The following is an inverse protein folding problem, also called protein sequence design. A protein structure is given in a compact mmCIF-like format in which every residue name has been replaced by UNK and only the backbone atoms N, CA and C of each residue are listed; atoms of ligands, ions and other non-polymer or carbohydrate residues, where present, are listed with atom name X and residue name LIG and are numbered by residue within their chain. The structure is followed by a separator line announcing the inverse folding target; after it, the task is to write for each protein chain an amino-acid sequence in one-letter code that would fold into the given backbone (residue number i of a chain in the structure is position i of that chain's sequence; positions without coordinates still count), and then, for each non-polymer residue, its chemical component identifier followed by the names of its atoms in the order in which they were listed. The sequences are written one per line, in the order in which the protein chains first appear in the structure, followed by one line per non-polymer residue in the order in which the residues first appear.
data_IF_477879311552
#
_entry.id   IF_477879311552
#
_cell.length_a   1.000
_cell.length_b   1.000
_cell.length_c   1.000
_cell.angle_alpha   90.00
_cell.angle_beta   90.00
_cell.angle_gamma   90.00
#
_symmetry.space_group_name_H-M   'P 1'
#
loop_
_entity.id
_entity.type
_entity.pdbx_description
1 polymer ?
#
# COMPACT_ATOMS: atom_id res chain seq x y z
N UNK A 1 19.43 -2.57 9.08
CA UNK A 1 19.03 -2.90 9.09
C UNK A 1 18.77 -2.96 8.51
N UNK A 2 19.49 -2.62 8.06
CA UNK A 2 18.30 -2.59 7.94
C UNK A 2 18.14 -2.87 7.12
N UNK A 3 17.85 -3.21 6.97
CA UNK A 3 17.63 -3.45 6.50
C UNK A 3 16.36 -3.45 5.94
N UNK A 4 16.45 -3.11 6.12
CA UNK A 4 15.83 -2.68 5.76
C UNK A 4 15.64 -2.27 5.12
N UNK A 5 16.21 -2.20 5.00
CA UNK A 5 15.78 -1.81 3.97
C UNK A 5 15.61 -2.32 3.22
N UNK A 6 16.11 -2.31 3.36
CA UNK A 6 15.34 -2.97 2.10
C UNK A 6 15.35 -2.89 1.98
N UNK A 7 15.10 -3.12 2.59
CA UNK A 7 14.60 -3.67 3.04
C UNK A 7 13.35 -3.67 2.19
N UNK A 8 13.23 -2.59 2.31
CA UNK A 8 12.00 -2.76 1.88
C UNK A 8 11.69 -2.77 0.77
N UNK A 9 12.65 -1.97 0.02
CA UNK A 9 12.27 -2.10 -1.28
C UNK A 9 12.67 -3.16 -2.37
N UNK A 10 13.51 -4.10 -1.64
CA UNK A 10 13.83 -5.28 -2.48
C UNK A 10 12.48 -6.12 -2.78
N UNK A 11 11.52 -5.94 -1.52
CA UNK A 11 10.47 -6.68 -1.63
C UNK A 11 10.12 -6.99 -2.76
N UNK A 12 9.90 -5.62 -3.12
CA UNK A 12 8.37 -5.63 -4.39
C UNK A 12 9.33 -6.35 -5.32
N UNK A 13 10.84 -6.64 -5.73
CA UNK A 13 10.73 -7.19 -6.91
C UNK A 13 10.65 -8.83 -7.02
N UNK A 14 10.59 -8.83 -5.97
CA UNK A 14 10.55 -10.33 -5.93
C UNK A 14 8.72 -10.67 -6.86
N UNK A 15 7.72 -9.72 -6.68
CA UNK A 15 6.76 -10.46 -7.25
C UNK A 15 6.56 -10.11 -8.14
N UNK A 16 7.43 -9.62 -8.86
CA UNK A 16 6.94 -8.83 -10.09
C UNK A 16 7.43 -9.92 -11.51
N UNK A 17 7.85 -10.59 -11.41
CA UNK A 17 7.92 -11.31 -12.52
C UNK A 17 6.71 -12.31 -12.53
N UNK A 18 6.19 -13.11 -11.46
CA UNK A 18 5.28 -14.25 -11.41
C UNK A 18 3.68 -13.59 -11.55
N UNK A 19 3.78 -12.08 -10.87
CA UNK A 19 2.22 -11.90 -11.44
C UNK A 19 1.96 -11.17 -12.50
N UNK A 20 2.98 -10.47 -13.55
CA UNK A 20 2.76 -9.58 -14.28
C UNK A 20 2.18 -10.43 -15.89
N UNK A 21 2.71 -11.97 -15.58
CA UNK A 21 2.38 -12.76 -16.73
C UNK A 21 1.07 -13.25 -16.27
N UNK A 22 0.91 -13.54 -15.36
CA UNK A 22 -0.73 -14.28 -14.63
C UNK A 22 -2.02 -13.39 -14.58
N UNK A 23 -1.50 -11.90 -14.68
CA UNK A 23 -2.95 -11.90 -14.60
C UNK A 23 -3.03 -10.61 -15.83
N UNK A 24 -2.46 -11.24 -17.14
CA UNK A 24 -2.90 -10.47 -18.24
C UNK A 24 -4.34 -11.17 -18.23
N UNK A 25 -4.86 -9.89 -18.83
CA UNK A 25 -6.52 -10.10 -18.49
C UNK A 25 -7.48 -10.37 -17.35
N UNK A 26 -7.02 -10.80 -16.59
CA UNK A 26 -7.71 -10.76 -15.01
C UNK A 26 -8.17 -9.06 -14.84
N UNK A 27 -9.10 -9.39 -13.82
CA UNK A 27 -9.74 -8.38 -13.30
C UNK A 27 -9.03 -7.24 -12.51
N UNK A 28 -7.81 -7.52 -11.88
CA UNK A 28 -6.91 -6.52 -11.70
C UNK A 28 -6.14 -7.19 -10.49
N UNK A 29 -5.45 -6.24 -10.18
CA UNK A 29 -4.23 -6.30 -9.13
C UNK A 29 -4.55 -6.34 -7.46
N UNK A 30 -3.56 -6.53 -6.57
CA UNK A 30 -3.61 -6.80 -5.17
C UNK A 30 -2.94 -5.91 -4.59
N UNK A 31 -3.25 -5.56 -3.40
CA UNK A 31 -1.93 -4.68 -2.64
C UNK A 31 -2.50 -4.60 -1.62
N UNK A 32 -1.44 -5.07 -0.45
CA UNK A 32 -1.45 -4.85 0.97
C UNK A 32 -0.52 -3.96 1.62
N UNK A 33 -0.45 -3.90 2.79
CA UNK A 33 0.37 -3.54 3.38
C UNK A 33 0.36 -2.59 4.59
N UNK A 34 0.95 -1.69 4.94
CA UNK A 34 0.23 -1.65 6.53
C UNK A 34 0.65 0.36 6.67
N UNK A 35 -0.04 0.63 7.54
CA UNK A 35 0.68 2.22 8.06
C UNK A 35 0.48 2.64 9.42
N UNK A 36 1.90 2.76 9.76
CA UNK A 36 2.57 2.79 11.26
C UNK A 36 2.92 4.40 11.60
N UNK A 37 3.15 4.62 12.66
CA UNK A 37 2.97 6.18 13.01
C UNK A 37 5.19 6.05 13.44
N UNK A 38 5.15 7.13 13.50
CA UNK A 38 6.90 7.17 14.03
C UNK A 38 7.10 6.52 14.70
N UNK A 39 6.70 5.61 15.84
CA UNK A 39 7.29 4.44 16.41
C UNK A 39 7.37 2.83 15.89
N UNK A 40 6.75 3.08 14.42
CA UNK A 40 6.34 1.97 14.15
C UNK A 40 5.33 1.15 14.14
N UNK A 41 4.69 1.52 14.91
CA UNK A 41 3.47 0.91 15.71
C UNK A 41 2.27 0.90 14.68
N UNK A 42 1.56 0.10 14.35
CA UNK A 42 0.17 0.27 13.34
C UNK A 42 -1.01 1.19 14.18
N UNK A 43 -1.38 1.54 12.89
CA UNK A 43 -2.30 2.53 13.03
C UNK A 43 -3.84 2.49 12.24
N UNK A 44 -4.83 1.57 13.31
CA UNK A 44 -5.74 1.50 13.05
C UNK A 44 -7.14 2.48 12.58
N UNK A 45 -7.98 1.97 11.40
CA UNK A 45 -8.67 2.79 11.39
C UNK A 45 -8.65 3.96 9.77
N UNK A 46 -7.34 3.41 9.40
CA UNK A 46 -6.86 4.62 8.38
C UNK A 46 -7.45 4.42 6.96
N UNK A 47 -7.79 4.84 6.12
CA UNK A 47 -8.65 4.69 4.70
C UNK A 47 -7.07 4.27 3.69
N UNK A 48 -7.21 3.76 2.92
CA UNK A 48 -6.33 3.41 1.72
C UNK A 48 -6.83 3.65 0.68
N UNK A 49 -7.25 4.18 -0.49
CA UNK A 49 -8.20 4.24 -1.43
C UNK A 49 -7.21 4.30 -2.93
N UNK A 50 -7.37 3.88 -3.99
CA UNK A 50 -7.19 3.86 -5.39
C UNK A 50 -7.02 5.62 -5.98
N UNK A 51 -6.28 5.82 -6.81
CA UNK A 51 -6.05 7.12 -7.15
C UNK A 51 -7.15 7.23 -8.23
N UNK A 52 -7.36 6.23 -9.11
CA UNK A 52 -7.88 6.09 -10.75
C UNK A 52 -8.38 5.16 -10.89
N UNK A 53 -9.33 4.91 -12.00
CA UNK A 53 -9.87 3.59 -12.28
C UNK A 53 -11.17 3.87 -11.08
N UNK A 54 -11.80 2.64 -11.23
CA UNK A 54 -12.83 2.34 -9.73
C UNK A 54 -12.39 2.22 -8.53
N UNK A 55 -13.07 2.61 -7.97
CA UNK A 55 -12.64 3.11 -6.28
C UNK A 55 -12.77 2.26 -6.29
N UNK A 56 -11.44 1.76 -5.44
CA UNK A 56 -11.41 0.76 -4.17
C UNK A 56 -10.66 1.18 -2.92
N UNK A 57 -11.09 0.99 -1.78
CA UNK A 57 -10.75 1.46 -0.69
C UNK A 57 -10.69 -0.22 0.39
N UNK A 58 -9.69 0.32 1.45
CA UNK A 58 -9.44 -0.25 2.69
C UNK A 58 -9.58 0.18 3.77
N UNK A 59 -9.43 -0.22 4.75
CA UNK A 59 -9.43 0.39 6.40
C UNK A 59 -8.45 -0.66 7.49
N UNK A 60 -7.33 0.37 7.80
CA UNK A 60 -6.43 -0.76 8.88
C UNK A 60 -7.07 -1.57 9.81
N UNK A 61 -6.83 -2.56 10.15
CA UNK A 61 -7.22 -3.30 11.28
C UNK A 61 -6.21 -2.71 12.53
N UNK A 62 -6.59 -3.57 13.80
CA UNK A 62 -5.88 -3.26 15.00
C UNK A 62 -4.34 -3.36 14.60
N UNK A 63 -3.74 -4.13 13.25
CA UNK A 63 -2.56 -4.05 13.55
C UNK A 63 -1.79 -3.12 12.17
N UNK A 64 -2.57 -2.26 12.00
CA UNK A 64 -2.13 -1.37 10.63
C UNK A 64 -2.23 -1.66 9.54
N UNK A 65 -2.72 -3.20 9.33
CA UNK A 65 -2.73 -3.46 8.03
C UNK A 65 -4.01 -3.41 7.35
N UNK A 66 -3.90 -3.55 5.68
CA UNK A 66 -4.87 -3.19 4.69
C UNK A 66 -4.53 -4.36 3.59
N UNK A 67 -5.62 -4.61 2.79
CA UNK A 67 -5.52 -5.52 1.83
C UNK A 67 -6.88 -4.78 0.84
N UNK A 68 -6.27 -4.97 -0.44
CA UNK A 68 -7.29 -4.32 -1.33
C UNK A 68 -6.89 -5.39 -2.61
N UNK A 69 -8.34 -5.49 -3.07
CA UNK A 69 -8.01 -6.49 -4.53
C UNK A 69 -9.24 -5.82 -5.84
N UNK A 70 -8.80 -6.37 -6.52
CA UNK A 70 -9.23 -5.66 -8.03
C UNK A 70 -9.64 -4.16 -8.36
N UNK A 71 -8.17 -3.66 -8.05
CA UNK A 71 -7.48 -2.55 -8.29
C UNK A 71 -7.37 -2.52 -10.12
N UNK A 72 -7.41 -1.33 -10.77
CA UNK A 72 -7.12 -1.17 -11.90
C UNK A 72 -6.15 -1.13 -12.49
N UNK A 73 -4.96 -1.95 -12.71
CA UNK A 73 -3.43 -1.96 -13.26
C UNK A 73 -3.19 -0.98 -13.75
N UNK A 74 -2.22 -0.40 -13.25
CA UNK A 74 -1.37 1.46 -13.45
C UNK A 74 -2.24 2.58 -12.42
N UNK A 75 -3.33 1.81 -11.70
CA UNK A 75 -3.77 2.92 -10.26
C UNK A 75 -2.38 2.78 -9.43
N UNK A 76 -2.38 3.89 -8.32
CA UNK A 76 -1.80 3.96 -7.49
C UNK A 76 -2.38 4.00 -6.28
N UNK A 77 -2.47 3.89 -5.10
CA UNK A 77 -3.46 3.65 -3.61
C UNK A 77 -2.61 4.67 -3.14
N UNK A 78 -3.77 5.54 -2.40
CA UNK A 78 -3.38 6.60 -1.20
C UNK A 78 -3.83 6.64 -0.18
N UNK A 79 -3.00 6.86 0.99
CA UNK A 79 -3.48 6.96 2.14
C UNK A 79 -4.33 8.29 2.68
N UNK A 80 -5.55 8.05 3.36
CA UNK A 80 -6.19 8.95 3.72
C UNK A 80 -5.62 9.62 5.48
N UNK A 81 -4.78 10.82 5.17
CA UNK A 81 -4.87 11.06 6.74
C UNK A 81 -5.38 11.90 7.43
N UNK A 82 -5.97 11.31 8.55
CA UNK A 82 -7.37 11.80 9.29
C UNK A 82 -6.65 13.19 10.32
N UNK A 83 -7.48 13.61 10.60
CA UNK A 83 -6.80 14.58 11.80
C UNK A 83 -6.41 14.32 12.95
N UNK A 84 -5.56 14.63 13.48
CA UNK A 84 -4.39 14.46 14.32
C UNK A 84 -3.31 13.58 14.06
N UNK A 85 -3.26 13.25 12.63
CA UNK A 85 -2.11 12.70 12.07
C UNK A 85 -1.42 13.70 11.01
N UNK A 86 -0.34 13.29 10.71
CA UNK A 86 0.16 14.03 9.68
C UNK A 86 1.18 13.44 8.67
N UNK A 87 1.42 13.53 7.91
CA UNK A 87 1.99 12.68 6.44
C UNK A 87 3.59 12.56 6.66
N UNK A 88 4.15 11.63 6.88
CA UNK A 88 5.70 11.71 6.83
C UNK A 88 6.23 10.59 5.34
N UNK A 89 6.41 11.62 4.35
CA UNK A 89 7.02 11.02 3.11
C UNK A 89 5.84 10.60 2.71
N UNK A 90 5.79 10.12 1.64
CA UNK A 90 4.73 10.15 0.73
C UNK A 90 3.49 9.04 1.08
N UNK A 91 2.65 10.12 0.54
CA UNK A 91 1.38 9.43 1.06
C UNK A 91 0.48 8.89 -0.32
N UNK A 92 1.39 8.68 -1.39
CA UNK A 92 0.76 7.97 -2.32
C UNK A 92 2.02 6.86 -3.10
N UNK A 93 1.51 5.82 -3.07
CA UNK A 93 2.46 4.69 -3.79
C UNK A 93 2.77 4.91 -5.24
N UNK A 94 3.38 4.48 -5.86
CA UNK A 94 4.04 4.33 -6.91
C UNK A 94 2.72 3.52 -8.03
N UNK A 95 2.94 3.63 -9.40
CA UNK A 95 1.37 2.71 -9.83
C UNK A 95 1.60 1.65 -9.80
N UNK A 96 0.50 0.47 -9.33
CA UNK A 96 0.69 -0.49 -8.91
C UNK A 96 0.61 -1.49 -10.54
N UNK A 97 1.55 -2.36 -10.87
CA UNK A 97 1.94 -2.91 -11.86
C UNK A 97 2.30 -4.36 -11.84
N UNK A 98 2.58 -4.79 -10.63
CA UNK A 98 2.13 -6.19 -10.62
C UNK A 98 1.12 -7.13 -9.97
N UNK A 99 0.76 -8.03 -10.26
CA UNK A 99 0.01 -9.12 -9.87
C UNK A 99 -0.42 -8.49 -7.98
N UNK A 100 0.85 -8.37 -7.29
CA UNK A 100 0.74 -8.62 -5.94
C UNK A 100 1.44 -7.04 -5.73
N UNK A 101 1.27 -6.23 -4.71
CA UNK A 101 1.91 -5.12 -4.21
C UNK A 101 2.02 -4.89 -3.10
N UNK A 102 3.09 -4.46 -2.56
CA UNK A 102 3.17 -4.18 -1.24
C UNK A 102 3.79 -2.60 -1.01
N UNK A 103 2.33 -2.01 -0.42
CA UNK A 103 2.53 -0.71 -0.04
C UNK A 103 2.23 -0.29 1.43
N UNK A 104 3.31 0.37 1.58
CA UNK A 104 3.41 1.06 3.58
C UNK A 104 3.53 2.48 3.87
N UNK A 105 2.91 3.00 4.37
CA UNK A 105 2.75 4.15 4.50
C UNK A 105 3.27 4.72 6.05
N UNK A 106 4.25 5.66 6.26
CA UNK A 106 4.18 5.93 7.84
C UNK A 106 3.50 7.74 7.69
N UNK A 107 2.55 7.62 9.26
CA UNK A 107 1.92 8.62 9.71
C UNK A 107 2.55 9.08 10.77
N UNK A 108 2.75 10.76 10.90
CA UNK A 108 3.15 11.24 12.60
C UNK A 108 2.10 11.38 13.42
N UNK A 109 1.89 10.69 14.25
CA UNK A 109 0.88 10.95 15.60
C UNK A 109 0.65 12.41 16.14
N UNK A 110 -0.20 13.15 15.88
CA UNK A 110 0.83 14.55 16.75
C UNK A 110 -0.08 14.67 17.99
#
# INVERSE_FOLDING_TARGET
MKTQMFLKGAMVAIVLFVGAALFAGTSGVKCEGSVVDQYGEGIVGITVTTTSGPSVSATTNSLGRFSMSGIQAGSAVRVIVPAGFSAVGNTESEPLTQAENVVNFTLHDD
#
